data_IF_705748051357
#
_entry.id   IF_705748051357
#
_cell.length_a   1.000
_cell.length_b   1.000
_cell.length_c   1.000
_cell.angle_alpha   90.00
_cell.angle_beta   90.00
_cell.angle_gamma   90.00
#
_symmetry.space_group_name_H-M   'P 1'
#
loop_
_entity.id
_entity.type
_entity.pdbx_description
1 polymer ?
#
# COMPACT_ATOMS: atom_id res chain seq x y z
N UNK A 1 22.58 13.29 -16.93
CA UNK A 1 22.31 12.51 -15.53
C UNK A 1 20.96 11.66 -15.75
N UNK A 2 21.15 10.27 -15.81
CA UNK A 2 19.71 9.59 -16.04
C UNK A 2 18.29 9.83 -15.28
N UNK A 3 17.32 9.59 -16.48
CA UNK A 3 15.89 9.85 -15.35
C UNK A 3 15.51 8.49 -14.63
N UNK A 4 15.18 8.73 -13.55
CA UNK A 4 14.93 7.18 -12.63
C UNK A 4 13.95 6.31 -13.60
N UNK A 5 13.72 5.19 -13.38
CA UNK A 5 12.95 3.95 -13.84
C UNK A 5 12.46 3.02 -12.04
N UNK A 6 11.33 2.91 -12.62
CA UNK A 6 10.90 2.53 -11.52
C UNK A 6 10.35 1.43 -12.00
N UNK A 7 10.39 0.62 -10.77
CA UNK A 7 9.56 -0.90 -10.74
C UNK A 7 8.06 -0.96 -9.57
N UNK A 8 7.05 -1.28 -10.17
CA UNK A 8 6.14 -1.54 -9.41
C UNK A 8 5.86 -2.37 -8.53
N UNK A 9 5.51 -3.10 -7.23
CA UNK A 9 4.71 -3.98 -6.77
C UNK A 9 3.22 -3.57 -6.09
N UNK A 10 2.12 -4.31 -6.30
CA UNK A 10 1.04 -4.78 -5.99
C UNK A 10 1.06 -5.05 -4.77
N UNK A 11 0.44 -4.87 -3.36
CA UNK A 11 0.23 -4.79 -2.08
C UNK A 11 -1.57 -4.39 -1.88
N UNK A 12 -1.77 -5.34 -0.50
CA UNK A 12 -2.89 -5.01 -0.02
C UNK A 12 -2.62 -5.04 1.48
N UNK A 13 -2.81 -3.31 2.21
CA UNK A 13 -2.94 -3.01 3.02
C UNK A 13 -4.10 -3.16 3.44
N UNK A 14 -4.24 -3.54 5.27
CA UNK A 14 -5.11 -3.85 6.08
C UNK A 14 -5.28 -2.69 7.15
N UNK A 15 -5.94 -2.70 7.99
CA UNK A 15 -6.41 -2.33 9.26
C UNK A 15 -7.91 -2.40 9.83
N UNK A 16 -8.06 -2.43 11.05
CA UNK A 16 -9.53 -2.56 11.42
C UNK A 16 -9.83 -0.86 11.56
N UNK A 17 -8.74 0.25 11.69
CA UNK A 17 -8.95 1.14 12.28
C UNK A 17 -9.38 2.44 11.13
N UNK A 18 -8.49 2.52 10.15
CA UNK A 18 -9.14 3.19 8.58
C UNK A 18 -8.49 2.95 7.89
N UNK A 19 -8.67 3.55 6.57
CA UNK A 19 -8.13 3.24 4.90
C UNK A 19 -6.01 3.98 5.59
N UNK A 20 -6.24 5.17 5.89
CA UNK A 20 -4.77 5.92 6.34
C UNK A 20 -4.31 4.63 7.26
N UNK A 21 -4.69 4.09 8.19
CA UNK A 21 -3.44 3.26 8.66
C UNK A 21 -3.83 1.99 7.68
N UNK A 22 -4.58 1.57 7.15
CA UNK A 22 -4.13 0.19 6.02
C UNK A 22 -3.12 1.11 5.17
N UNK A 23 -3.01 2.05 4.54
CA UNK A 23 -1.73 2.21 3.51
C UNK A 23 -0.45 2.70 4.31
N UNK A 24 -0.40 2.65 5.50
CA UNK A 24 0.59 2.50 6.60
C UNK A 24 1.49 1.51 6.69
N UNK A 25 0.29 0.60 7.18
CA UNK A 25 0.88 -0.82 6.94
C UNK A 25 1.66 -1.39 5.84
N UNK A 26 0.65 -1.24 4.90
CA UNK A 26 1.27 -1.68 3.64
C UNK A 26 2.40 -1.23 3.52
N UNK A 27 2.99 -0.30 3.40
CA UNK A 27 3.90 0.81 2.99
C UNK A 27 5.00 0.30 3.64
N UNK A 28 4.67 0.46 5.54
CA UNK A 28 5.98 0.05 6.09
C UNK A 28 6.40 -1.50 5.71
N UNK A 29 5.63 -2.42 5.55
CA UNK A 29 6.00 -3.59 5.49
C UNK A 29 6.50 -3.75 4.34
N UNK A 30 6.45 -2.93 3.21
CA UNK A 30 7.12 -3.17 1.97
C UNK A 30 8.41 -2.60 1.91
N UNK A 31 8.71 -1.48 3.01
CA UNK A 31 9.74 -0.65 3.08
C UNK A 31 11.30 -1.80 3.60
N UNK A 32 10.15 -2.98 4.23
CA UNK A 32 11.34 -3.78 5.50
C UNK A 32 11.91 -5.02 4.20
N UNK A 33 11.42 -4.61 2.82
CA UNK A 33 12.02 -5.97 1.79
C UNK A 33 12.38 -4.90 0.80
N UNK A 34 11.97 -3.74 0.53
CA UNK A 34 12.22 -2.64 -1.01
C UNK A 34 13.22 -1.94 -0.06
N UNK A 35 14.11 -1.20 -1.33
CA UNK A 35 14.97 -0.52 -1.26
C UNK A 35 13.98 0.89 -2.01
N UNK A 36 14.47 1.82 -1.66
CA UNK A 36 13.66 3.41 -2.41
C UNK A 36 12.49 3.36 -3.20
N UNK A 37 11.88 3.11 -1.78
CA UNK A 37 10.33 3.19 -2.57
C UNK A 37 9.97 4.64 -2.95
N UNK A 38 9.81 4.98 -3.23
CA UNK A 38 9.56 6.35 -4.25
C UNK A 38 8.00 7.32 -3.86
N UNK A 39 7.13 6.04 -4.15
CA UNK A 39 5.65 6.61 -4.51
C UNK A 39 4.44 5.36 -3.76
N UNK A 40 3.41 5.53 -3.74
CA UNK A 40 2.34 4.63 -3.89
C UNK A 40 0.95 5.11 -4.89
N UNK A 41 0.50 4.20 -5.31
CA UNK A 41 -0.86 4.69 -5.85
C UNK A 41 -1.86 3.89 -4.92
N UNK A 42 -3.33 4.39 -5.06
CA UNK A 42 -4.40 3.68 -4.35
C UNK A 42 -4.89 3.03 -5.56
N UNK A 43 -5.15 1.69 -5.72
CA UNK A 43 -6.07 0.92 -6.72
C UNK A 43 -6.97 1.43 -6.14
N UNK A 44 -7.68 0.69 -5.38
CA UNK A 44 -8.79 0.18 -4.63
C UNK A 44 -8.95 0.17 -3.17
N UNK A 45 -9.88 0.86 -2.99
CA UNK A 45 -10.28 0.77 -1.33
C UNK A 45 -11.12 0.18 -0.93
N UNK A 46 -11.66 -0.86 0.18
CA UNK A 46 -12.67 -1.55 0.21
C UNK A 46 -12.42 -2.35 1.51
N UNK A 47 -13.33 -2.76 2.10
CA UNK A 47 -13.78 -3.55 3.41
C UNK A 47 -14.98 -5.00 3.27
N UNK A 48 -14.31 -4.81 4.50
CA UNK A 48 -15.40 -6.12 5.17
C UNK A 48 -16.50 -5.84 5.98
N UNK A 49 -17.47 -5.93 5.95
CA UNK A 49 -18.36 -5.76 7.38
C UNK A 49 -19.43 -7.40 8.00
N UNK A 50 -19.44 -7.04 9.30
CA UNK A 50 -19.39 -7.64 10.10
C UNK A 50 -20.58 -7.30 11.08
N UNK A 51 -21.38 -8.17 11.23
CA UNK A 51 -22.68 -7.38 11.90
C UNK A 51 -23.57 -5.87 11.66
N UNK A 52 -23.50 -5.39 10.36
CA UNK A 52 -23.62 -3.45 10.06
C UNK A 52 -22.73 -3.20 10.25
N UNK A 53 -21.36 -3.53 11.07
CA UNK A 53 -20.21 -2.33 11.29
C UNK A 53 -18.93 -3.10 10.23
N UNK A 54 -17.93 -1.40 9.72
CA UNK A 54 -17.08 -2.38 9.51
C UNK A 54 -16.06 -2.97 10.14
N UNK A 55 -15.80 -3.86 9.42
CA UNK A 55 -15.01 -5.26 10.45
C UNK A 55 -12.97 -4.57 10.08
N UNK A 56 -13.33 -4.54 9.12
CA UNK A 56 -11.64 -4.45 8.40
C UNK A 56 -11.97 -3.28 7.13
N UNK A 57 -10.59 -2.32 6.87
CA UNK A 57 -10.52 -1.45 5.48
C UNK A 57 -9.27 -2.36 4.98
N UNK A 58 -9.62 -2.35 3.69
CA UNK A 58 -8.75 -3.07 3.26
C UNK A 58 -8.26 -1.92 1.51
N UNK A 59 -6.94 -1.97 1.47
CA UNK A 59 -6.69 -0.99 0.25
C UNK A 59 -5.25 -2.04 -0.63
N UNK A 60 -5.96 -1.68 -1.65
CA UNK A 60 -4.53 -2.58 -2.76
C UNK A 60 -3.89 -1.18 -2.94
N UNK A 61 -3.08 -1.01 -3.17
CA UNK A 61 -1.77 -0.13 -3.39
C UNK A 61 -0.68 -0.92 -4.94
N UNK A 62 -0.48 0.52 -5.53
CA UNK A 62 1.08 -0.20 -6.34
C UNK A 62 1.81 0.59 -5.48
N UNK A 63 2.92 0.11 -5.27
CA UNK A 63 4.64 1.22 -4.47
C UNK A 63 5.50 0.91 -5.81
N UNK A 64 5.81 2.37 -6.47
CA UNK A 64 7.19 2.22 -6.84
C UNK A 64 8.29 2.54 -6.08
N UNK A 65 9.00 1.77 -6.69
CA UNK A 65 10.79 1.80 -6.36
C UNK A 65 11.72 2.24 -7.09
N UNK A 66 12.87 2.81 -7.07
CA UNK A 66 13.55 2.74 -7.83
C UNK A 66 14.41 2.03 -8.36
N UNK A 67 14.70 1.85 -9.48
CA UNK A 67 15.83 0.55 -9.90
C UNK A 67 17.32 1.12 -9.91
N UNK A 68 17.86 0.77 -9.73
CA UNK A 68 19.54 0.70 -9.45
C UNK A 68 20.32 0.31 -10.40
#
# INVERSE_FOLDING_TARGET
MAEPVYRVVEIVGTSEESISKAIDHAVARAAKTRRHLGWFEVVQARGSIENGKVRQYQVTLKVGFTLE
#
